data_IF_006924273356
#
_entry.id   IF_006924273356
#
_cell.length_a   1.000
_cell.length_b   1.000
_cell.length_c   1.000
_cell.angle_alpha   90.00
_cell.angle_beta   90.00
_cell.angle_gamma   90.00
#
_symmetry.space_group_name_H-M   'P 1'
#
loop_
_entity.id
_entity.type
_entity.pdbx_description
1 polymer ?
#
# COMPACT_ATOMS: atom_id res chain seq x y z
N UNK A 1 -20.29 -15.67 -6.91
CA UNK A 1 -19.61 -14.62 -6.53
C UNK A 1 -18.55 -13.41 -7.40
N UNK A 2 -18.60 -12.55 -7.77
CA UNK A 2 -17.46 -12.14 -8.62
C UNK A 2 -16.33 -11.96 -7.40
N UNK A 3 -14.69 -12.07 -8.15
CA UNK A 3 -13.51 -11.95 -6.87
C UNK A 3 -13.17 -10.60 -6.69
N UNK A 4 -12.48 -10.41 -5.31
CA UNK A 4 -12.24 -9.19 -5.13
C UNK A 4 -11.24 -8.39 -5.66
N UNK A 5 -10.80 -7.04 -5.87
CA UNK A 5 -10.20 -7.06 -6.45
C UNK A 5 -8.39 -6.09 -5.79
N UNK A 6 -7.79 -6.50 -6.23
CA UNK A 6 -6.45 -6.32 -5.38
C UNK A 6 -5.72 -4.27 -5.95
N UNK A 7 -5.80 -3.83 -5.00
CA UNK A 7 -5.67 -2.19 -5.03
C UNK A 7 -3.64 -2.50 -4.45
N UNK A 8 -3.05 -1.32 -5.20
CA UNK A 8 -1.58 -1.70 -4.31
C UNK A 8 -1.37 0.27 -4.06
N UNK A 9 -1.50 0.73 -3.14
CA UNK A 9 -1.37 2.21 -2.50
C UNK A 9 0.37 2.06 -1.63
N UNK A 10 1.26 3.14 -3.08
CA UNK A 10 2.40 3.30 -2.71
C UNK A 10 2.83 4.68 -2.66
N UNK A 11 4.04 5.12 -2.40
CA UNK A 11 4.19 6.55 -2.49
C UNK A 11 5.64 6.78 -0.84
N UNK A 12 6.09 8.08 -1.10
CA UNK A 12 7.12 8.43 -0.81
C UNK A 12 7.40 8.61 0.72
N UNK A 13 8.08 8.22 1.91
CA UNK A 13 7.76 8.41 3.18
C UNK A 13 7.30 9.84 3.56
N UNK A 14 6.14 9.75 4.33
CA UNK A 14 5.86 11.06 4.49
C UNK A 14 4.53 11.53 4.03
N UNK A 15 4.14 10.72 2.78
CA UNK A 15 3.01 10.93 1.88
C UNK A 15 1.35 11.09 3.08
N UNK A 16 1.61 10.15 3.99
CA UNK A 16 0.44 9.71 4.83
C UNK A 16 -0.48 8.99 4.32
N UNK A 17 0.01 8.16 3.90
CA UNK A 17 -0.42 6.58 3.24
C UNK A 17 -1.05 6.18 4.64
N UNK A 18 -0.47 5.94 5.54
CA UNK A 18 -1.11 4.65 7.18
C UNK A 18 -2.14 5.77 7.63
N UNK A 19 -2.08 7.01 7.44
CA UNK A 19 -3.28 8.18 7.86
C UNK A 19 -4.29 7.99 7.19
N UNK A 20 -4.40 8.13 5.65
CA UNK A 20 -5.00 7.80 4.79
C UNK A 20 -6.09 6.35 4.85
N UNK A 21 -5.40 5.46 5.28
CA UNK A 21 -6.04 3.99 4.85
C UNK A 21 -6.23 4.05 6.56
N UNK A 22 -6.14 4.86 7.73
CA UNK A 22 -6.87 4.47 8.73
C UNK A 22 -8.46 5.20 8.31
N UNK A 23 -8.38 6.39 8.04
CA UNK A 23 -9.63 6.80 7.24
C UNK A 23 -10.73 6.23 7.05
N UNK A 24 -9.95 5.38 6.11
CA UNK A 24 -10.51 4.45 4.77
C UNK A 24 -11.13 3.34 5.58
N UNK A 25 -10.58 2.97 6.28
CA UNK A 25 -10.92 1.77 7.17
C UNK A 25 -12.33 2.14 8.40
N UNK A 26 -11.90 2.89 8.84
CA UNK A 26 -13.26 4.10 9.59
C UNK A 26 -14.45 3.64 9.05
N UNK A 27 -14.13 4.39 7.67
CA UNK A 27 -15.74 4.65 7.15
C UNK A 27 -15.86 3.23 6.23
N UNK A 28 -15.01 2.70 5.33
CA UNK A 28 -15.32 1.66 4.80
C UNK A 28 -14.49 0.39 5.13
N UNK A 29 -14.95 -0.26 6.57
CA UNK A 29 -14.76 -1.38 6.81
C UNK A 29 -14.50 -2.63 5.98
N UNK A 30 -15.53 -2.63 4.89
CA UNK A 30 -15.55 -3.80 4.11
C UNK A 30 -14.18 -3.84 3.29
N UNK A 31 -13.32 -3.16 3.19
CA UNK A 31 -12.21 -3.27 2.38
C UNK A 31 -11.14 -3.63 3.28
N UNK A 32 -10.62 -4.63 2.89
CA UNK A 32 -9.21 -4.79 3.38
C UNK A 32 -7.94 -4.57 3.24
N UNK A 33 -7.44 -3.75 4.68
CA UNK A 33 -5.86 -3.26 4.37
C UNK A 33 -5.35 -4.29 4.95
N UNK A 34 -4.26 -5.06 3.99
CA UNK A 34 -3.22 -5.87 4.36
C UNK A 34 -2.35 -5.54 5.39
N UNK A 35 -2.00 -6.49 6.37
CA UNK A 35 -1.21 -6.40 7.20
C UNK A 35 0.38 -6.59 7.19
N UNK A 36 1.19 -6.24 6.72
CA UNK A 36 2.77 -6.86 5.97
C UNK A 36 3.45 -7.09 7.28
N UNK A 37 4.38 -8.24 7.17
CA UNK A 37 5.10 -8.75 7.81
C UNK A 37 6.09 -8.21 8.29
N UNK A 38 6.79 -7.72 8.89
CA UNK A 38 8.72 -7.23 9.05
C UNK A 38 9.37 -7.85 10.07
N UNK A 39 11.02 -7.67 9.83
CA UNK A 39 11.92 -7.90 10.83
C UNK A 39 12.07 -6.33 11.60
N UNK A 40 11.91 -5.53 11.51
CA UNK A 40 12.13 -4.23 12.22
C UNK A 40 11.38 -4.23 13.69
N UNK A 41 11.95 -4.06 14.22
CA UNK A 41 11.51 -3.12 15.46
C UNK A 41 10.55 -2.68 15.73
N UNK A 42 9.67 -2.98 17.15
CA UNK A 42 8.11 -2.11 16.16
C UNK A 42 8.60 -0.60 16.76
N UNK A 43 7.99 0.70 17.01
CA UNK A 43 8.66 1.92 16.78
C UNK A 43 7.44 2.14 17.51
N UNK A 44 7.90 3.64 18.24
CA UNK A 44 6.77 4.39 18.73
C UNK A 44 5.83 4.02 19.74
N UNK A 45 4.41 4.03 19.04
CA UNK A 45 3.01 3.49 19.32
C UNK A 45 2.64 2.53 18.34
N UNK A 46 3.57 1.87 17.31
CA UNK A 46 2.79 0.87 16.69
C UNK A 46 2.70 -0.40 17.86
N UNK A 47 1.52 -0.50 16.93
CA UNK A 47 0.53 -1.99 17.97
C UNK A 47 0.99 -3.30 17.33
N UNK A 48 1.74 -4.57 17.55
CA UNK A 48 1.54 -5.54 16.77
C UNK A 48 0.03 -6.53 16.35
N UNK A 49 0.34 -7.13 14.95
CA UNK A 49 -1.02 -7.67 14.27
C UNK A 49 -1.71 -6.10 14.07
N UNK A 50 -1.60 -5.18 14.23
CA UNK A 50 -2.64 -4.29 13.84
C UNK A 50 -1.61 -3.13 12.61
N UNK A 51 -0.33 -2.81 12.81
CA UNK A 51 0.43 -2.02 11.84
C UNK A 51 1.37 -2.88 11.04
N UNK A 52 1.87 -4.12 11.94
CA UNK A 52 2.31 -5.03 11.41
C UNK A 52 2.58 -6.49 12.36
N UNK A 53 3.07 -7.38 11.31
CA UNK A 53 3.41 -8.91 12.15
C UNK A 53 4.57 -9.08 12.08
N UNK A 54 5.70 -8.29 13.68
CA UNK A 54 6.89 -8.56 14.04
C UNK A 54 7.33 -10.03 14.07
N UNK A 55 8.38 -10.43 13.32
CA UNK A 55 9.09 -10.84 13.18
C UNK A 55 10.57 -11.22 13.71
N UNK A 56 11.41 -12.33 13.69
CA UNK A 56 12.90 -12.90 13.15
C UNK A 56 12.90 -12.53 12.03
N UNK A 57 14.57 -12.58 11.41
CA UNK A 57 14.96 -12.37 10.02
C UNK A 57 14.96 -14.25 10.08
N UNK A 58 15.40 -15.16 10.81
CA UNK A 58 15.25 -16.75 10.82
C UNK A 58 13.74 -16.77 10.17
N UNK A 59 12.85 -16.61 11.05
CA UNK A 59 11.39 -16.89 10.93
C UNK A 59 11.09 -16.76 9.27
N UNK A 60 11.47 -14.89 9.38
CA UNK A 60 10.74 -14.42 7.97
C UNK A 60 11.36 -15.16 6.82
N UNK A 61 12.69 -15.84 6.93
CA UNK A 61 13.41 -16.37 5.79
C UNK A 61 12.98 -17.64 5.69
N UNK A 62 12.80 -18.53 6.53
CA UNK A 62 11.89 -19.82 6.79
C UNK A 62 10.57 -19.85 6.05
N UNK A 63 9.69 -18.61 5.85
CA UNK A 63 8.54 -18.63 5.74
C UNK A 63 8.73 -18.18 4.34
N UNK A 64 9.85 -17.42 3.86
CA UNK A 64 9.92 -17.26 2.44
C UNK A 64 10.49 -18.51 1.44
N UNK A 65 10.97 -19.61 2.08
CA UNK A 65 11.62 -20.79 1.72
C UNK A 65 10.02 -21.67 0.88
N UNK A 66 9.24 -21.30 2.72
CA UNK A 66 7.39 -22.21 2.12
C UNK A 66 7.04 -21.39 1.37
N UNK A 67 7.34 -20.29 0.85
CA UNK A 67 6.47 -19.91 -0.39
C UNK A 67 5.44 -19.00 -0.02
N UNK A 68 5.35 -18.64 1.22
CA UNK A 68 4.08 -18.09 1.99
C UNK A 68 4.13 -16.46 1.78
N UNK A 69 4.79 -15.96 0.77
CA UNK A 69 4.84 -14.49 0.90
C UNK A 69 4.22 -14.38 -0.31
N UNK A 70 3.09 -13.52 -0.55
CA UNK A 70 2.20 -12.89 -1.72
C UNK A 70 3.40 -12.14 -2.32
N UNK A 71 4.12 -10.85 -1.39
CA UNK A 71 5.29 -10.27 -1.74
C UNK A 71 6.22 -10.00 -1.10
N UNK A 72 7.67 -9.85 -1.13
CA UNK A 72 8.04 -9.26 -0.12
C UNK A 72 9.64 -8.31 -0.84
N UNK A 73 9.99 -7.51 -0.10
CA UNK A 73 11.15 -6.66 -0.23
C UNK A 73 12.45 -6.28 1.14
N UNK A 74 13.84 -6.40 0.36
CA UNK A 74 14.03 -5.45 1.91
C UNK A 74 14.17 -4.55 1.60
N UNK A 75 14.01 -3.56 2.86
CA UNK A 75 14.18 -2.06 3.12
C UNK A 75 15.20 -1.68 3.98
N UNK A 76 16.05 -0.78 4.16
CA UNK A 76 16.69 -0.52 5.18
C UNK A 76 17.14 -1.59 6.14
N UNK A 77 17.68 -2.38 5.52
CA UNK A 77 18.20 -3.75 6.25
C UNK A 77 17.54 -5.51 6.83
N UNK A 78 16.04 -4.38 6.67
CA UNK A 78 14.72 -5.11 7.14
C UNK A 78 14.18 -5.81 6.17
N UNK A 79 13.52 -6.73 6.10
CA UNK A 79 12.78 -7.58 5.27
C UNK A 79 11.05 -7.22 5.59
N UNK A 80 10.38 -6.69 4.68
CA UNK A 80 9.30 -6.51 4.74
C UNK A 80 8.29 -6.95 4.03
N UNK A 81 6.98 -7.92 4.16
CA UNK A 81 6.57 -8.63 3.01
C UNK A 81 4.93 -9.06 3.45
N UNK A 82 3.88 -9.28 2.53
CA UNK A 82 2.66 -9.78 2.78
C UNK A 82 2.57 -10.98 2.35
N UNK A 83 1.62 -11.39 3.76
CA UNK A 83 1.07 -12.93 3.07
C UNK A 83 0.30 -13.51 2.42
N UNK A 84 0.49 -14.47 1.67
CA UNK A 84 -0.50 -14.83 0.75
C UNK A 84 -1.74 -15.25 1.49
N UNK A 85 -2.00 -15.68 2.69
CA UNK A 85 -3.04 -15.30 3.73
C UNK A 85 -4.14 -14.05 4.12
N UNK A 86 -2.95 -13.30 3.65
CA UNK A 86 -3.38 -12.00 4.05
C UNK A 86 -4.12 -11.19 2.67
N UNK A 87 -3.65 -11.99 1.54
CA UNK A 87 -4.40 -11.70 0.00
C UNK A 87 -5.09 -12.57 -0.29
N UNK A 88 -4.61 -13.53 -1.09
CA UNK A 88 -5.64 -14.69 -1.97
C UNK A 88 -6.72 -15.07 -1.19
N UNK A 89 -6.60 -15.41 0.30
CA UNK A 89 -8.33 -15.94 0.75
C UNK A 89 -9.66 -14.66 0.76
N UNK A 90 -8.97 -13.55 0.88
CA UNK A 90 -9.63 -12.48 1.04
C UNK A 90 -10.12 -12.39 -0.52
N UNK A 91 -9.68 -11.64 -1.64
CA UNK A 91 -9.94 -11.74 -2.95
C UNK A 91 -10.98 -12.98 -3.08
N UNK A 92 -10.98 -14.31 -3.23
CA UNK A 92 -11.31 -15.28 -3.16
C UNK A 92 -12.67 -15.50 -2.84
N UNK A 93 -12.87 -15.15 -1.68
CA UNK A 93 -14.33 -14.29 -0.72
C UNK A 93 -14.80 -13.33 -1.35
N UNK A 94 -14.27 -12.64 -2.24
CA UNK A 94 -15.18 -11.15 -3.01
C UNK A 94 -14.42 -10.04 -2.46
N UNK A 95 -13.39 -9.96 -1.41
CA UNK A 95 -13.28 -8.78 -0.61
C UNK A 95 -12.06 -8.13 -1.30
N UNK A 96 -12.05 -6.97 -1.70
CA UNK A 96 -11.45 -5.74 -1.82
C UNK A 96 -10.03 -5.87 -0.78
N UNK A 97 -9.00 -6.07 -1.72
CA UNK A 97 -7.55 -5.78 -0.48
C UNK A 97 -6.20 -4.43 -0.93
N UNK A 98 -6.23 -3.75 -0.43
CA UNK A 98 -5.19 -3.12 -0.48
C UNK A 98 -3.73 -3.50 0.48
N UNK A 99 -2.66 -3.14 -0.63
CA UNK A 99 -1.63 -3.48 -0.32
C UNK A 99 -0.75 -2.13 0.04
N UNK A 100 -0.21 -2.16 1.14
CA UNK A 100 0.47 -0.78 1.46
C UNK A 100 1.97 -0.98 1.60
N UNK A 101 2.45 -1.11 0.44
CA UNK A 101 3.92 -1.44 0.18
C UNK A 101 4.98 -0.17 -0.64
N UNK A 102 6.11 -0.46 -0.66
CA UNK A 102 7.02 0.51 -1.38
C UNK A 102 6.87 0.53 -2.73
N UNK A 103 7.35 1.75 -3.87
CA UNK A 103 7.51 1.77 -5.15
C UNK A 103 7.81 0.57 -6.18
N UNK A 104 9.57 -0.50 -5.10
CA UNK A 104 9.64 -1.70 -6.01
C UNK A 104 8.51 -2.43 -5.61
N UNK A 105 8.10 -2.70 -4.20
CA UNK A 105 6.97 -4.09 -3.95
C UNK A 105 5.76 -3.81 -5.19
N UNK A 106 5.65 -2.48 -4.90
CA UNK A 106 4.10 -2.02 -6.23
C UNK A 106 4.59 -2.85 -7.36
N UNK A 107 5.95 -2.11 -8.17
CA UNK A 107 6.26 -2.60 -9.39
C UNK A 107 6.47 -4.33 -9.85
N UNK A 108 6.57 -5.20 -8.46
CA UNK A 108 7.20 -6.58 -8.31
C UNK A 108 5.82 -7.21 -8.94
N UNK A 109 4.65 -6.62 -8.13
CA UNK A 109 3.27 -6.83 -7.57
C UNK A 109 2.52 -6.99 -9.38
N UNK A 110 2.79 -5.82 -9.85
CA UNK A 110 2.16 -5.31 -10.81
C UNK A 110 3.12 -5.91 -12.17
N UNK A 111 3.86 -6.43 -11.84
CA UNK A 111 4.57 -7.79 -12.88
C UNK A 111 4.17 -9.06 -13.11
N UNK A 112 3.66 -9.39 -11.79
CA UNK A 112 3.34 -10.68 -11.01
C UNK A 112 2.13 -11.04 -11.32
N UNK A 113 0.78 -9.60 -10.92
CA UNK A 113 -0.67 -9.19 -11.36
C UNK A 113 -0.40 -8.01 -12.15
N UNK A 114 -0.86 -8.88 -13.09
CA UNK A 114 -0.89 -7.48 -14.08
C UNK A 114 -2.58 -6.59 -13.85
N UNK A 115 -3.62 -7.35 -13.66
CA UNK A 115 -4.51 -6.81 -13.19
C UNK A 115 -4.84 -6.12 -11.71
N UNK A 116 -3.57 -6.32 -10.50
CA UNK A 116 -3.41 -5.38 -9.97
C UNK A 116 -3.24 -3.97 -9.72
N UNK A 117 -4.00 -2.97 -9.47
CA UNK A 117 -4.60 -1.49 -9.50
C UNK A 117 -3.56 -0.89 -8.44
N UNK A 118 -2.54 -0.25 -9.06
CA UNK A 118 -2.16 0.81 -8.49
C UNK A 118 -1.85 2.03 -8.34
N UNK A 119 -1.98 2.73 -7.00
CA UNK A 119 -2.66 4.32 -6.76
C UNK A 119 -1.16 4.81 -6.05
N UNK A 120 -0.43 5.92 -6.35
CA UNK A 120 0.25 6.47 -5.91
C UNK A 120 -0.46 7.74 -5.15
N UNK A 121 0.11 7.70 -3.63
CA UNK A 121 -0.26 8.90 -3.11
C UNK A 121 0.86 9.40 -2.90
N UNK A 122 0.76 10.88 -3.01
CA UNK A 122 1.47 11.35 -2.67
C UNK A 122 1.72 13.24 -1.59
N UNK A 123 2.48 13.53 -1.69
CA UNK A 123 2.38 14.75 -1.17
C UNK A 123 2.19 15.87 -2.06
N UNK A 124 2.17 17.43 -1.90
CA UNK A 124 1.37 18.76 -2.97
C UNK A 124 2.75 18.45 -3.74
N UNK A 125 3.71 18.86 -2.93
CA UNK A 125 4.49 18.95 -3.36
C UNK A 125 6.19 18.94 -2.43
N UNK A 126 7.95 18.87 -2.50
CA UNK A 126 8.73 18.62 -1.95
C UNK A 126 8.87 19.14 -0.37
N UNK A 127 8.57 20.49 -0.82
CA UNK A 127 8.23 21.20 0.60
C UNK A 127 7.57 20.73 1.56
N UNK A 128 6.71 20.71 1.17
CA UNK A 128 5.76 19.68 2.16
C UNK A 128 5.73 18.55 3.24
N UNK A 129 6.41 17.74 1.87
CA UNK A 129 7.23 15.87 2.29
C UNK A 129 8.20 16.71 3.34
N UNK A 130 9.11 17.10 2.81
CA UNK A 130 10.15 18.13 4.26
C UNK A 130 9.78 17.98 5.26
N UNK A 131 8.48 19.05 5.54
CA UNK A 131 7.91 19.48 6.66
C UNK A 131 7.27 18.86 7.25
N UNK A 132 6.11 17.64 6.75
CA UNK A 132 6.29 16.78 7.50
C UNK A 132 7.35 15.39 7.95
N UNK A 133 8.58 14.95 7.34
CA UNK A 133 9.28 14.36 7.68
C UNK A 133 10.40 15.07 9.15
N UNK A 134 10.63 16.31 8.95
CA UNK A 134 10.89 17.58 9.93
C UNK A 134 10.31 17.03 11.02
N UNK A 135 8.67 17.46 10.98
CA UNK A 135 7.71 17.82 11.93
C UNK A 135 7.68 16.16 12.90
N UNK A 136 8.08 15.14 12.52
CA UNK A 136 8.06 14.35 13.66
C UNK A 136 8.75 13.76 14.45
N UNK A 137 9.89 14.88 14.27
CA UNK A 137 11.49 15.08 15.48
C UNK A 137 11.59 13.60 15.69
N UNK A 138 11.42 12.66 15.08
CA UNK A 138 11.77 11.48 15.57
C UNK A 138 13.39 10.69 14.55
N UNK A 139 13.89 12.03 13.78
CA UNK A 139 15.10 11.47 12.91
C UNK A 139 16.34 12.62 13.14
N UNK A 140 16.95 12.40 12.58
CA UNK A 140 18.40 13.16 12.54
C UNK A 140 18.22 13.54 11.19
N UNK A 141 19.42 15.05 11.32
CA UNK A 141 19.09 15.76 9.93
C UNK A 141 19.86 14.50 8.71
N UNK A 142 20.58 13.68 8.18
CA UNK A 142 21.22 13.18 7.42
C UNK A 142 20.26 12.21 7.02
N UNK A 143 19.40 11.39 8.20
CA UNK A 143 18.49 10.70 7.44
C UNK A 143 16.96 11.19 7.09
N UNK A 144 16.93 12.46 7.24
CA UNK A 144 15.64 13.64 6.71
C UNK A 144 16.21 13.45 4.80
N UNK A 145 17.88 13.78 4.70
CA UNK A 145 18.60 14.35 3.70
C UNK A 145 17.65 12.67 2.76
N UNK A 146 18.67 11.60 3.51
CA UNK A 146 18.66 10.17 2.86
C UNK A 146 16.52 10.13 2.13
N UNK A 147 15.88 10.18 3.35
CA UNK A 147 14.31 9.99 2.63
C UNK A 147 13.59 10.90 1.44
N UNK A 148 14.62 12.21 1.38
CA UNK A 148 14.18 13.59 0.75
C UNK A 148 14.42 12.76 -1.02
N UNK A 149 16.26 12.51 -0.60
CA UNK A 149 16.37 12.16 -1.80
C UNK A 149 15.80 10.65 -2.51
N UNK A 150 15.43 10.21 -1.52
CA UNK A 150 15.10 8.73 -1.69
C UNK A 150 13.37 9.07 -2.68
N UNK A 151 12.71 10.33 -1.67
CA UNK A 151 10.87 9.99 -2.21
C UNK A 151 11.24 11.13 -3.79
N UNK A 152 12.16 12.07 -4.03
CA UNK A 152 12.72 12.60 -5.41
C UNK A 152 12.50 11.41 -6.30
N UNK A 153 13.23 10.48 -5.95
CA UNK A 153 13.26 8.82 -6.67
C UNK A 153 12.39 8.28 -7.29
N UNK A 154 10.98 7.81 -5.69
CA UNK A 154 10.05 7.39 -6.00
C UNK A 154 9.18 8.25 -7.15
N UNK A 155 9.05 9.63 -7.00
CA UNK A 155 8.01 9.89 -7.44
C UNK A 155 8.19 10.22 -9.12
N UNK A 156 9.43 9.90 -9.64
CA UNK A 156 9.85 9.64 -10.88
C UNK A 156 9.07 8.65 -11.40
N UNK A 157 8.74 7.67 -10.67
CA UNK A 157 7.37 6.11 -11.06
C UNK A 157 6.21 6.58 -11.59
N UNK A 158 5.91 7.47 -10.96
CA UNK A 158 4.26 8.08 -10.95
C UNK A 158 3.94 7.67 -12.55
N UNK A 159 4.26 8.26 -13.91
CA UNK A 159 3.70 7.60 -14.59
C UNK A 159 3.59 6.03 -14.64
N UNK A 160 4.07 5.45 -13.92
CA UNK A 160 3.89 4.20 -13.65
C UNK A 160 2.86 3.23 -13.50
N UNK A 161 1.92 4.33 -12.86
CA UNK A 161 0.54 4.05 -11.62
C UNK A 161 -0.53 4.51 -12.49
N UNK A 162 -1.78 3.61 -12.72
CA UNK A 162 -3.03 3.27 -12.69
C UNK A 162 -3.22 4.93 -11.85
N UNK A 163 -3.11 5.13 -11.31
CA UNK A 163 -3.74 6.58 -10.62
C UNK A 163 -2.73 7.12 -9.83
N UNK A 164 -3.38 8.34 -9.24
CA UNK A 164 -2.47 9.18 -8.26
C UNK A 164 -3.29 10.02 -7.19
N UNK A 165 -3.11 9.62 -6.15
CA UNK A 165 -3.62 11.02 -5.48
C UNK A 165 -2.88 11.91 -4.49
N UNK A 166 -3.31 13.17 -4.33
CA UNK A 166 -2.48 14.41 -3.81
C UNK A 166 -2.71 14.40 -2.04
N UNK A 167 -2.11 13.95 -1.20
CA UNK A 167 -2.81 14.07 0.13
C UNK A 167 -1.78 15.58 0.48
N UNK A 168 -2.93 16.55 0.48
CA UNK A 168 -3.00 18.06 1.12
C UNK A 168 -3.04 18.09 2.50
N UNK A 169 -1.92 19.00 3.56
CA UNK A 169 -2.63 19.17 4.83
C UNK A 169 -3.87 19.01 5.03
N UNK A 170 -4.08 18.10 6.52
CA UNK A 170 -5.40 18.14 6.78
C UNK A 170 -6.59 17.55 6.18
N UNK A 171 -6.04 16.78 4.93
CA UNK A 171 -7.20 15.87 4.36
C UNK A 171 -7.47 14.87 3.53
N UNK A 172 -6.89 13.99 4.70
CA UNK A 172 -6.71 12.97 4.81
C UNK A 172 -7.82 11.96 4.77
N UNK A 173 -9.25 12.65 5.28
CA UNK A 173 -9.68 11.83 5.44
C UNK A 173 -10.87 12.19 3.55
N UNK A 174 -10.54 13.28 3.02
CA UNK A 174 -10.90 13.36 1.20
C UNK A 174 -10.12 12.79 0.61
N UNK A 175 -8.78 12.51 1.12
CA UNK A 175 -7.90 11.45 0.03
C UNK A 175 -8.93 9.90 0.39
N UNK A 176 -9.30 9.54 1.31
CA UNK A 176 -9.50 8.28 1.94
C UNK A 176 -10.76 7.88 0.79
N UNK A 177 -11.82 8.82 0.62
CA UNK A 177 -12.87 8.95 -0.50
C UNK A 177 -12.45 9.06 -1.68
N UNK A 178 -11.38 9.53 -1.97
CA UNK A 178 -11.11 9.78 -3.10
C UNK A 178 -10.92 8.00 -3.57
N UNK A 179 -9.56 7.57 -2.78
CA UNK A 179 -9.25 6.19 -3.07
C UNK A 179 -10.27 5.40 -2.68
N UNK A 180 -11.54 5.40 -1.85
CA UNK A 180 -12.98 4.34 -2.34
C UNK A 180 -13.19 4.96 -3.66
N UNK A 181 -13.40 5.97 -4.23
CA UNK A 181 -14.33 5.94 -5.45
C UNK A 181 -13.15 5.69 -6.54
N UNK A 182 -11.95 5.38 -6.37
CA UNK A 182 -11.50 5.12 -7.42
C UNK A 182 -11.37 2.99 -7.12
N UNK A 183 -11.46 2.85 -5.79
CA UNK A 183 -12.21 1.16 -5.63
C UNK A 183 -13.08 1.09 -6.57
N UNK A 184 -14.57 2.15 -5.80
CA UNK A 184 -15.97 1.59 -6.87
C UNK A 184 -15.72 1.97 -8.30
N UNK A 185 -14.88 2.83 -8.95
CA UNK A 185 -14.75 2.83 -10.43
C UNK A 185 -14.16 1.89 -10.95
N UNK A 186 -13.07 1.03 -10.23
CA UNK A 186 -12.66 -0.13 -10.79
C UNK A 186 -13.68 -1.16 -11.25
N UNK A 187 -14.57 -1.73 -9.82
CA UNK A 187 -15.51 -2.45 -10.44
C UNK A 187 -16.48 -2.16 -11.67
N UNK A 188 -16.06 -1.66 -12.17
CA UNK A 188 -17.34 -0.96 -13.08
C UNK A 188 -16.61 -0.95 -14.60
N UNK A 189 -14.92 -1.39 -14.66
CA UNK A 189 -14.23 -1.99 -15.68
C UNK A 189 -15.02 -3.17 -16.62
N UNK A 190 -15.30 -2.43 -17.62
CA UNK A 190 -15.68 -3.40 -18.84
C UNK A 190 -15.18 -5.05 -18.99
N UNK A 191 -13.71 -5.04 -18.18
CA UNK A 191 -13.32 -6.57 -18.41
C UNK A 191 -13.73 -7.30 -17.09
N UNK A 192 -14.25 -6.74 -16.21
CA UNK A 192 -15.14 -7.53 -15.20
C UNK A 192 -16.57 -7.64 -15.35
N UNK A 193 -17.29 -7.03 -16.23
CA UNK A 193 -18.15 -6.88 -16.77
C UNK A 193 -18.98 -8.19 -17.78
N UNK A 194 -17.76 -9.12 -18.00
CA UNK A 194 -18.34 -10.29 -18.43
C UNK A 194 -19.93 -10.68 -18.62
N UNK A 195 -20.59 -10.83 -17.66
CA UNK A 195 -21.61 -11.17 -17.02
C UNK A 195 -22.56 -10.40 -17.47
N UNK A 196 -22.53 -9.70 -17.94
CA UNK A 196 -23.19 -8.53 -18.17
C UNK A 196 -23.78 -9.11 -19.74
N UNK A 197 -22.75 -9.62 -20.71
CA UNK A 197 -23.18 -9.90 -22.22
C UNK A 197 -23.95 -11.26 -22.24
N UNK A 198 -23.21 -12.23 -21.13
CA UNK A 198 -24.10 -13.67 -21.33
C UNK A 198 -25.50 -13.36 -20.58
N UNK A 199 -26.04 -12.62 -20.14
CA UNK A 199 -27.55 -11.92 -19.96
C UNK A 199 -28.53 -11.73 -21.02
N UNK A 200 -27.21 -11.47 -22.54
CA UNK A 200 -28.21 -10.64 -23.43
C UNK A 200 -27.93 -11.61 -24.64
N UNK A 201 -27.20 -12.37 -24.53
CA UNK A 201 -26.89 -13.44 -25.19
C UNK A 201 -27.25 -14.92 -25.38
#
# INVERSE_FOLDING_TARGET
MSKGLLFVLSGPAGSGKGTVLEELRKKHPEIKVSISMTTRAPRGKEVPNVNYYYTTREDFEKRLENGEFFEYAEYSGNYYGTLNSEVIDCLDKGQDVILEIEVVGAKKVKEKYSEAITVMLTPPDAQTLENRLRGRKTEKEPEIQRRLAKAKEEITHLPEYDYSVVNEDGRAVECAELLYAIIQSAHRRTTYTKTIIEKFI
#
